data_IF_068703831976
#
_entry.id   IF_068703831976
#
_cell.length_a   1.000
_cell.length_b   1.000
_cell.length_c   1.000
_cell.angle_alpha   90.00
_cell.angle_beta   90.00
_cell.angle_gamma   90.00
#
_symmetry.space_group_name_H-M   'P 1'
#
loop_
_entity.id
_entity.type
_entity.pdbx_description
1 polymer ?
#
# COMPACT_ATOMS: atom_id res chain seq x y z
N UNK A 1 12.30 -0.26 3.57
CA UNK A 1 12.69 -0.85 2.01
C UNK A 1 12.80 -0.34 0.72
N UNK A 2 13.42 0.24 0.11
CA UNK A 2 12.68 0.87 -1.10
C UNK A 2 13.05 -0.06 -2.26
N UNK A 3 13.08 -1.33 -2.37
CA UNK A 3 12.64 -2.19 -3.55
C UNK A 3 11.14 -3.00 -3.23
N UNK A 4 11.06 -2.65 -1.97
CA UNK A 4 9.09 -3.18 -1.73
C UNK A 4 8.39 -2.05 -1.97
N UNK A 5 8.70 -0.59 -1.37
CA UNK A 5 8.58 0.77 -1.37
C UNK A 5 7.79 0.86 -3.13
N UNK A 6 9.39 0.76 -4.08
CA UNK A 6 8.86 1.04 -5.25
C UNK A 6 8.08 -0.14 -5.67
N UNK A 7 7.50 -1.16 -5.44
CA UNK A 7 7.00 -2.12 -5.66
C UNK A 7 5.54 -1.78 -5.83
N UNK A 8 5.25 -1.20 -4.40
CA UNK A 8 4.05 -0.79 -4.38
C UNK A 8 3.84 0.74 -5.05
N UNK A 9 4.05 1.07 -5.18
CA UNK A 9 4.17 2.40 -5.74
C UNK A 9 3.44 1.99 -7.30
N UNK A 10 4.60 1.33 -7.70
CA UNK A 10 3.91 0.88 -9.41
C UNK A 10 2.70 0.08 -9.22
N UNK A 11 2.23 -0.91 -8.09
CA UNK A 11 1.32 -1.44 -8.17
C UNK A 11 -0.01 -0.25 -8.30
N UNK A 12 0.23 0.35 -7.40
CA UNK A 12 -1.15 1.43 -7.25
C UNK A 12 -1.28 2.64 -8.37
N UNK A 13 0.14 3.00 -9.14
CA UNK A 13 0.09 3.97 -10.26
C UNK A 13 -0.61 3.12 -11.09
N UNK A 14 -0.74 1.61 -11.57
CA UNK A 14 -1.42 1.04 -12.44
C UNK A 14 -2.80 0.54 -12.23
N UNK A 15 -2.91 0.78 -10.73
CA UNK A 15 -4.28 0.03 -10.24
C UNK A 15 -4.98 1.51 -10.57
N UNK A 16 -4.46 2.09 -10.59
CA UNK A 16 -5.42 3.84 -9.99
C UNK A 16 -5.42 4.26 -11.58
N UNK A 17 -4.74 3.95 -12.47
CA UNK A 17 -4.65 4.84 -14.00
C UNK A 17 -5.31 3.80 -14.52
N UNK A 18 -5.52 2.65 -14.36
CA UNK A 18 -6.46 1.67 -15.08
C UNK A 18 -7.99 2.00 -15.01
N UNK A 19 -8.44 1.99 -13.29
CA UNK A 19 -9.89 2.51 -12.97
C UNK A 19 -10.00 3.75 -13.45
N UNK A 20 -9.14 4.83 -13.57
CA UNK A 20 -9.39 6.17 -13.94
C UNK A 20 -9.24 6.45 -15.28
N UNK A 21 -8.85 5.97 -16.66
CA UNK A 21 -8.80 5.95 -17.94
C UNK A 21 -9.94 6.24 -18.29
N UNK A 22 -11.19 5.73 -17.57
CA UNK A 22 -12.49 5.92 -18.78
C UNK A 22 -13.17 7.06 -17.97
N UNK A 23 -12.79 8.02 -17.29
CA UNK A 23 -14.05 8.29 -16.44
C UNK A 23 -13.36 10.24 -16.41
N UNK A 24 -12.51 10.32 -16.73
CA UNK A 24 -12.16 11.90 -17.31
C UNK A 24 -11.65 12.62 -18.15
N UNK A 25 -12.53 13.73 -18.54
CA UNK A 25 -11.70 14.64 -19.60
C UNK A 25 -10.65 15.44 -18.90
N UNK A 26 -10.62 15.48 -17.35
CA UNK A 26 -9.91 16.52 -16.48
C UNK A 26 -8.50 15.61 -16.38
N UNK A 27 -7.21 16.11 -16.29
CA UNK A 27 -6.39 15.70 -15.73
C UNK A 27 -5.83 15.92 -14.59
N UNK A 28 -5.86 15.26 -13.90
CA UNK A 28 -5.57 15.17 -12.93
C UNK A 28 -3.92 14.62 -11.97
N UNK A 29 -3.11 15.29 -11.56
CA UNK A 29 -1.46 14.37 -11.34
C UNK A 29 -1.91 14.29 -9.72
N UNK A 30 -1.47 12.68 -9.76
CA UNK A 30 -1.83 12.51 -8.30
C UNK A 30 -0.05 11.76 -8.21
N UNK A 31 0.36 12.40 -7.07
CA UNK A 31 1.94 12.30 -6.53
C UNK A 31 1.41 11.14 -5.28
N UNK A 32 2.21 10.33 -4.88
CA UNK A 32 2.39 9.78 -3.41
C UNK A 32 3.95 8.78 -3.39
N UNK A 33 4.05 8.71 -2.12
CA UNK A 33 4.74 8.61 -1.73
C UNK A 33 4.50 7.40 -0.58
N UNK A 34 5.50 6.20 -0.73
CA UNK A 34 5.25 4.84 0.19
C UNK A 34 5.92 4.26 1.34
N UNK A 35 5.59 4.24 2.49
CA UNK A 35 6.50 3.77 3.39
C UNK A 35 6.52 2.00 3.63
N UNK A 36 7.23 1.32 3.51
CA UNK A 36 7.04 -0.11 3.97
C UNK A 36 7.61 -0.88 5.42
N UNK A 37 7.25 -1.35 6.27
CA UNK A 37 7.50 -1.67 7.47
C UNK A 37 7.21 -2.67 7.84
N UNK A 38 8.33 -4.34 8.18
CA UNK A 38 7.71 -5.20 8.80
C UNK A 38 8.62 -5.23 9.90
N UNK A 39 7.94 -5.89 10.96
CA UNK A 39 8.60 -5.87 12.38
C UNK A 39 8.07 -7.34 12.91
N UNK A 40 9.58 -7.85 13.69
CA UNK A 40 8.98 -9.18 14.83
C UNK A 40 7.95 -8.71 15.89
N UNK A 41 6.84 -9.28 15.65
CA UNK A 41 5.85 -8.75 17.57
C UNK A 41 6.30 -9.82 18.35
N UNK A 42 6.41 -10.92 18.39
CA UNK A 42 6.80 -11.91 19.29
C UNK A 42 7.55 -13.07 18.65
N UNK A 43 9.11 -13.27 19.60
CA UNK A 43 9.34 -14.61 19.40
C UNK A 43 9.42 -15.72 20.30
N UNK A 44 9.87 -17.18 20.05
CA UNK A 44 9.83 -18.19 21.09
C UNK A 44 11.00 -18.09 22.16
N UNK A 45 11.19 -18.77 22.83
CA UNK A 45 12.33 -19.04 23.93
C UNK A 45 13.34 -19.29 22.94
N UNK A 46 13.30 -19.72 21.80
CA UNK A 46 15.10 -20.00 20.83
C UNK A 46 14.99 -19.03 20.81
N UNK A 47 14.13 -17.50 20.12
CA UNK A 47 14.42 -16.52 19.25
C UNK A 47 13.99 -16.38 18.18
N UNK A 48 12.89 -17.38 17.86
CA UNK A 48 12.39 -17.42 16.47
C UNK A 48 11.06 -16.95 16.80
N UNK A 49 10.92 -16.25 15.06
CA UNK A 49 9.43 -15.13 15.35
C UNK A 49 8.64 -16.01 14.94
N UNK A 50 7.67 -15.37 15.85
CA UNK A 50 6.36 -16.20 15.75
C UNK A 50 4.76 -15.60 15.34
N UNK A 51 5.37 -14.16 15.00
CA UNK A 51 4.18 -12.92 14.36
C UNK A 51 5.21 -12.07 13.92
N UNK A 52 4.33 -11.63 13.25
CA UNK A 52 4.61 -10.53 12.39
C UNK A 52 4.04 -9.19 12.00
N UNK A 53 4.07 -7.98 11.90
CA UNK A 53 3.40 -7.08 11.61
C UNK A 53 3.79 -6.35 10.64
N UNK A 54 2.87 -5.96 9.34
CA UNK A 54 3.44 -5.00 8.21
C UNK A 54 2.53 -4.00 8.54
N UNK A 55 3.34 -2.91 7.82
CA UNK A 55 2.80 -1.42 8.08
C UNK A 55 3.12 -0.66 6.35
N UNK A 56 1.94 -0.05 6.37
CA UNK A 56 2.28 0.79 4.67
C UNK A 56 1.34 2.14 5.18
N UNK A 57 2.42 2.78 4.98
CA UNK A 57 1.54 4.36 5.03
C UNK A 57 2.37 4.81 3.57
N UNK A 58 0.55 5.40 2.47
CA UNK A 58 1.22 6.18 1.68
C UNK A 58 0.33 7.35 1.76
N UNK A 59 1.01 8.46 1.89
CA UNK A 59 0.94 9.83 1.70
C UNK A 59 0.60 9.99 -0.02
N UNK A 60 -0.04 11.12 -0.20
CA UNK A 60 -0.88 11.24 -1.81
C UNK A 60 -1.67 12.58 -1.93
N UNK A 61 -0.77 13.54 -3.00
CA UNK A 61 -1.05 14.61 -3.47
C UNK A 61 -2.11 15.05 -4.63
N UNK A 62 -3.36 15.30 -4.87
CA UNK A 62 -4.01 15.33 -5.96
C UNK A 62 -3.57 17.11 -6.58
N UNK A 63 -3.24 16.67 -7.65
CA UNK A 63 -3.31 18.50 -8.12
C UNK A 63 -3.82 18.35 -9.09
N UNK A 64 -4.06 19.90 -10.01
CA UNK A 64 -4.74 19.88 -10.87
C UNK A 64 -3.94 21.23 -11.13
N UNK A 65 -2.99 20.81 -12.72
CA UNK A 65 -2.73 22.18 -13.09
C UNK A 65 -1.90 23.48 -12.48
N UNK A 66 -0.66 22.53 -11.55
CA UNK A 66 0.14 23.14 -10.44
C UNK A 66 -0.85 23.95 -9.34
N UNK A 67 -2.13 23.82 -9.37
CA UNK A 67 -3.10 23.79 -8.06
C UNK A 67 -3.46 22.40 -6.87
N UNK A 68 -2.60 22.67 -5.73
CA UNK A 68 -3.16 21.63 -4.75
C UNK A 68 -4.97 21.49 -4.15
N UNK A 69 -5.39 20.53 -4.50
CA UNK A 69 -6.77 19.94 -4.33
C UNK A 69 -6.65 18.98 -3.54
N UNK A 70 -5.83 18.28 -2.82
CA UNK A 70 -5.89 17.63 -1.82
C UNK A 70 -4.78 16.83 -1.55
N UNK A 71 -4.62 16.68 0.34
CA UNK A 71 -3.67 15.82 0.37
C UNK A 71 -4.02 15.24 1.26
N UNK A 72 -3.31 13.79 1.69
CA UNK A 72 -4.08 12.74 2.29
C UNK A 72 -2.78 11.85 3.04
N UNK A 73 -2.93 11.13 4.32
CA UNK A 73 -2.20 10.06 4.35
C UNK A 73 -3.03 8.84 4.92
N UNK A 74 -2.64 7.66 4.07
CA UNK A 74 -3.34 6.62 4.29
C UNK A 74 -2.61 5.67 5.05
N UNK A 75 -2.74 4.87 6.24
CA UNK A 75 -2.32 4.05 7.17
C UNK A 75 -2.58 2.57 7.12
N UNK A 76 -2.12 1.54 6.89
CA UNK A 76 -2.34 0.27 7.25
C UNK A 76 -1.59 -0.71 8.08
N UNK A 77 -2.20 -1.77 8.53
CA UNK A 77 -1.10 -1.97 9.61
C UNK A 77 -1.65 -3.58 9.16
N UNK A 78 -1.24 -5.12 9.54
CA UNK A 78 -2.20 -6.21 9.94
C UNK A 78 -0.87 -7.10 10.35
N UNK A 79 -1.49 -7.85 11.27
CA UNK A 79 -0.18 -8.55 12.02
C UNK A 79 -0.90 -10.10 12.06
N UNK A 80 -0.02 -10.83 11.62
CA UNK A 80 0.15 -12.57 11.29
C UNK A 80 1.21 -13.02 11.85
N UNK A 81 0.89 -14.82 11.77
CA UNK A 81 1.40 -15.06 12.21
C UNK A 81 2.18 -15.99 11.04
N UNK A 82 3.47 -16.59 11.75
CA UNK A 82 4.86 -16.95 10.88
C UNK A 82 4.22 -18.13 10.62
N UNK A 83 4.65 -18.48 9.33
CA UNK A 83 4.57 -19.98 8.75
C UNK A 83 6.09 -20.50 8.66
N UNK A 84 6.17 -21.76 9.09
CA UNK A 84 7.73 -22.58 9.41
C UNK A 84 8.00 -22.73 7.46
N UNK A 85 7.26 -22.97 6.45
CA UNK A 85 7.76 -23.18 5.24
C UNK A 85 7.82 -21.71 4.77
N UNK A 86 8.94 -21.59 4.22
CA UNK A 86 9.37 -20.07 3.79
C UNK A 86 8.75 -19.72 2.51
N UNK A 87 8.28 -20.82 1.66
CA UNK A 87 7.75 -20.52 0.43
C UNK A 87 6.45 -20.10 0.44
N UNK A 88 5.68 -20.81 1.46
CA UNK A 88 4.26 -20.51 1.75
C UNK A 88 4.32 -19.09 2.74
N UNK A 89 5.00 -18.84 3.56
CA UNK A 89 5.16 -17.93 4.32
C UNK A 89 4.94 -16.19 2.87
N UNK A 90 6.04 -16.64 2.54
CA UNK A 90 6.06 -15.62 1.12
C UNK A 90 5.16 -15.33 0.43
N UNK A 91 4.70 -16.53 0.01
CA UNK A 91 3.65 -16.03 -1.09
C UNK A 91 2.14 -15.23 -0.09
N UNK A 92 1.86 -16.37 1.48
CA UNK A 92 0.98 -15.30 2.19
C UNK A 92 1.21 -13.88 2.29
N UNK A 93 2.68 -13.72 2.63
CA UNK A 93 2.57 -12.28 2.62
C UNK A 93 2.64 -11.10 1.34
N UNK A 94 2.81 -12.12 0.48
CA UNK A 94 2.38 -11.21 -1.13
C UNK A 94 0.75 -11.05 -1.59
N UNK A 95 0.24 -12.05 -0.54
CA UNK A 95 -1.51 -11.79 -0.90
C UNK A 95 -1.93 -11.16 0.06
N UNK A 96 -1.44 -11.14 1.60
CA UNK A 96 -1.92 -10.13 2.41
C UNK A 96 -1.34 -8.62 1.90
N UNK A 97 0.16 -8.30 1.03
CA UNK A 97 0.75 -6.82 0.51
C UNK A 97 -0.75 -6.84 -0.30
N UNK A 98 -0.75 -7.50 -1.56
CA UNK A 98 -1.49 -7.66 -2.66
C UNK A 98 -3.43 -6.82 -2.23
N UNK A 99 -3.32 -7.47 -1.23
CA UNK A 99 -4.80 -6.96 -0.54
C UNK A 99 -4.49 -5.83 0.04
N UNK A 100 -3.82 -5.66 0.78
CA UNK A 100 -3.72 -3.53 1.44
C UNK A 100 -3.43 -3.12 0.48
N UNK A 101 -3.06 -2.92 -0.57
CA UNK A 101 -2.65 -2.23 -1.50
C UNK A 101 -3.46 -1.83 -2.58
N UNK A 102 -4.27 -2.91 -2.53
CA UNK A 102 -6.13 -2.60 -3.33
C UNK A 102 -6.80 -1.46 -2.23
N UNK A 103 -6.99 -2.15 -0.87
CA UNK A 103 -7.62 -1.30 -0.15
C UNK A 103 -7.21 0.01 -0.21
N UNK A 104 -6.15 0.41 -0.06
CA UNK A 104 -5.28 1.61 -0.36
C UNK A 104 -5.64 2.19 -1.63
N UNK A 105 -5.94 1.89 -2.70
CA UNK A 105 -5.86 2.17 -3.96
C UNK A 105 -7.56 2.24 -3.91
N UNK A 106 -8.28 1.75 -3.64
CA UNK A 106 -9.67 2.14 -3.38
C UNK A 106 -10.25 3.29 -2.62
N UNK A 107 -9.28 3.38 -1.56
CA UNK A 107 -9.58 4.54 -0.29
C UNK A 107 -9.17 5.78 -1.21
N UNK A 108 -8.23 6.10 -1.83
CA UNK A 108 -7.75 6.84 -2.69
C UNK A 108 -8.64 7.51 -3.96
N UNK A 109 -9.23 6.42 -4.72
CA UNK A 109 -10.34 6.62 -5.52
C UNK A 109 -11.22 6.93 -4.76
N UNK A 110 -11.52 6.92 -3.85
CA UNK A 110 -12.88 7.40 -2.88
C UNK A 110 -12.68 8.80 -2.77
N UNK A 111 -11.32 8.84 -2.28
CA UNK A 111 -11.77 10.58 -2.02
C UNK A 111 -11.78 11.19 -3.03
N UNK A 112 -10.93 10.52 -4.49
CA UNK A 112 -10.86 11.45 -5.04
C UNK A 112 -12.61 11.68 -5.80
N UNK A 113 -12.80 10.88 -6.15
CA UNK A 113 -14.40 10.80 -6.47
C UNK A 113 -15.43 11.55 -5.78
N UNK A 114 -15.49 11.28 -4.20
CA UNK A 114 -15.95 11.99 -3.83
C UNK A 114 -15.72 13.76 -3.40
N UNK A 115 -14.75 14.40 -3.68
CA UNK A 115 -14.61 15.60 -3.47
C UNK A 115 -14.71 16.67 -4.70
#
# INVERSE_FOLDING_TARGET
NADKESKINSILKNYLYEKNADKSDKKYNLTFSTKFDKEIVSSNEKGDPVNFKIKIAVNYLLDQDGKKLFKNTINKEINYNNIDDKYELLKYEENILNSLIKNIADEILFSITSS
#
